data_IF_480204519550
#
_entry.id   IF_480204519550
#
_cell.length_a   1.000
_cell.length_b   1.000
_cell.length_c   1.000
_cell.angle_alpha   90.00
_cell.angle_beta   90.00
_cell.angle_gamma   90.00
#
_symmetry.space_group_name_H-M   'P 1'
#
loop_
_entity.id
_entity.type
_entity.pdbx_description
1 polymer ?
#
# COMPACT_ATOMS: atom_id res chain seq x y z
N UNK A 1 1.95 -12.39 5.58
CA UNK A 1 1.52 -10.93 6.12
C UNK A 1 -0.01 -11.23 6.36
N UNK A 2 0.02 -10.27 7.90
CA UNK A 2 -1.38 -10.57 8.53
C UNK A 2 -2.44 -9.40 8.46
N UNK A 3 -3.51 -9.50 8.77
CA UNK A 3 -4.14 -8.27 8.86
C UNK A 3 -4.08 -7.17 9.66
N UNK A 4 -3.99 -5.75 9.40
CA UNK A 4 -3.64 -4.95 10.51
C UNK A 4 -1.84 -4.48 10.14
N UNK A 5 -1.10 -5.48 9.08
CA UNK A 5 0.01 -5.10 8.84
C UNK A 5 -0.01 -3.67 8.09
N UNK A 6 1.19 -2.80 8.11
CA UNK A 6 1.20 -1.46 7.49
C UNK A 6 1.79 -2.09 6.11
N UNK A 7 1.45 -1.48 5.04
CA UNK A 7 2.03 -2.08 3.74
C UNK A 7 2.60 -0.54 3.41
N UNK A 8 3.94 -0.50 2.31
CA UNK A 8 4.57 0.76 2.31
C UNK A 8 4.72 0.63 0.59
N UNK A 9 4.73 1.36 0.06
CA UNK A 9 4.86 1.36 -1.49
C UNK A 9 5.91 2.85 -1.98
N UNK A 10 6.40 2.90 -3.02
CA UNK A 10 7.02 3.70 -3.86
C UNK A 10 6.45 4.33 -4.98
N UNK A 11 7.14 5.36 -5.58
CA UNK A 11 6.86 5.72 -6.80
C UNK A 11 5.14 6.12 -7.03
N UNK A 12 4.64 6.62 -6.46
CA UNK A 12 3.11 6.72 -6.41
C UNK A 12 2.47 8.13 -6.96
N UNK A 13 3.83 9.14 -6.45
CA UNK A 13 4.32 10.89 -7.23
C UNK A 13 5.33 11.02 -7.12
N UNK A 14 5.90 12.02 -7.81
CA UNK A 14 7.29 12.75 -7.96
C UNK A 14 7.77 12.93 -6.65
N UNK A 15 8.67 12.32 -6.44
CA UNK A 15 9.42 13.14 -4.91
C UNK A 15 10.55 12.71 -5.49
N UNK A 16 11.82 12.81 -4.12
CA UNK A 16 12.75 12.49 -3.79
C UNK A 16 13.02 11.38 -2.44
N UNK A 17 11.69 11.46 -1.96
CA UNK A 17 11.22 10.47 -0.37
C UNK A 17 11.62 9.44 -1.48
N UNK A 18 12.39 7.75 -0.60
CA UNK A 18 12.16 6.36 -0.85
C UNK A 18 10.14 5.85 -0.81
N UNK A 19 9.90 6.09 0.11
CA UNK A 19 8.85 5.60 0.97
C UNK A 19 7.46 6.56 0.50
N UNK A 20 6.72 6.51 -0.45
CA UNK A 20 5.77 7.80 -1.27
C UNK A 20 4.28 7.35 -1.10
N UNK A 21 3.64 5.81 -0.16
CA UNK A 21 2.56 5.12 -0.42
C UNK A 21 2.71 4.40 0.78
N UNK A 22 1.31 4.62 1.90
CA UNK A 22 1.31 3.54 3.16
C UNK A 22 -0.24 3.23 3.03
N UNK A 23 -0.68 1.79 3.43
CA UNK A 23 -1.64 1.46 3.58
C UNK A 23 -1.97 0.25 4.72
N UNK A 24 -3.19 -0.04 5.10
CA UNK A 24 -3.25 -1.48 6.18
C UNK A 24 -3.61 -2.51 5.39
N UNK A 25 -2.81 -3.22 5.64
CA UNK A 25 -3.24 -4.92 4.85
C UNK A 25 -4.76 -5.12 5.54
N UNK A 26 -5.59 -5.43 4.81
CA UNK A 26 -6.85 -6.19 5.19
C UNK A 26 -6.93 -8.00 5.12
N UNK A 27 -5.51 -8.49 4.72
CA UNK A 27 -6.28 -9.96 4.52
C UNK A 27 -6.71 -10.18 3.17
N UNK A 28 -6.28 -11.60 2.62
CA UNK A 28 -6.75 -11.83 0.72
C UNK A 28 -6.01 -11.08 -0.25
N UNK A 29 -4.93 -11.17 0.17
CA UNK A 29 -4.13 -10.04 -0.72
C UNK A 29 -4.69 -8.56 -1.12
N UNK A 30 -5.18 -8.06 -0.02
CA UNK A 30 -6.18 -6.65 -0.28
C UNK A 30 -5.43 -6.03 0.92
N UNK A 31 -5.14 -4.59 0.67
CA UNK A 31 -5.07 -3.33 1.43
C UNK A 31 -6.15 -2.20 1.00
N UNK A 32 -6.33 -1.33 2.71
CA UNK A 32 -7.12 -0.03 2.88
C UNK A 32 -5.96 0.86 2.44
N UNK A 33 -6.31 2.19 2.03
CA UNK A 33 -5.34 2.78 2.11
C UNK A 33 -6.09 4.39 1.26
N UNK A 34 -5.37 5.52 1.26
CA UNK A 34 -6.45 7.16 1.01
C UNK A 34 -5.63 7.17 -0.57
N UNK A 35 -6.13 6.77 -1.58
CA UNK A 35 -6.38 7.20 -2.99
C UNK A 35 -6.04 8.69 -3.28
N UNK A 36 -5.01 9.02 -3.97
CA UNK A 36 -5.41 10.68 -4.49
C UNK A 36 -7.00 10.88 -5.51
N UNK A 37 -7.29 10.01 -5.80
CA UNK A 37 -8.14 10.12 -6.78
C UNK A 37 -9.46 9.47 -6.64
N UNK A 38 -9.60 8.36 -5.91
CA UNK A 38 -10.96 7.66 -4.83
C UNK A 38 -11.39 8.15 -3.96
N UNK A 39 -10.07 8.57 -2.81
CA UNK A 39 -10.47 9.01 -1.23
C UNK A 39 -10.03 7.60 -0.70
N UNK A 40 -10.46 7.52 0.23
CA UNK A 40 -10.08 5.35 0.89
C UNK A 40 -11.16 4.81 0.35
N UNK A 41 -10.15 3.80 -0.38
CA UNK A 41 -10.58 2.68 -0.88
C UNK A 41 -9.57 1.52 -0.38
N UNK A 42 -10.12 0.64 -1.07
CA UNK A 42 -9.25 -1.07 -1.29
C UNK A 42 -9.20 -1.18 -2.18
N UNK A 43 -7.93 -1.92 -2.25
CA UNK A 43 -7.09 -2.65 -3.60
C UNK A 43 -6.60 -3.73 -3.33
N UNK A 44 -6.40 -4.41 -4.05
CA UNK A 44 -5.63 -5.54 -4.09
C UNK A 44 -4.36 -5.01 -4.39
N UNK A 45 -3.60 -6.27 -3.84
CA UNK A 45 -1.23 -5.66 -3.33
C UNK A 45 -1.06 -6.44 -5.05
N UNK A 46 -2.05 -7.59 -6.02
CA UNK A 46 -1.90 -8.44 -6.90
C UNK A 46 -2.21 -6.96 -8.41
N UNK A 47 -2.61 -6.14 -8.05
CA UNK A 47 -3.18 -4.75 -9.18
C UNK A 47 -1.88 -4.62 -9.29
N UNK A 48 -1.46 -4.57 -10.83
CA UNK A 48 -0.37 -4.01 -11.64
C UNK A 48 0.28 -3.46 -11.51
N UNK A 49 0.12 -1.84 -11.15
CA UNK A 49 0.35 -0.43 -10.35
C UNK A 49 0.87 -0.69 -8.88
N UNK A 50 0.00 -1.34 -8.24
CA UNK A 50 0.33 -1.57 -6.80
C UNK A 50 1.40 -2.45 -6.67
N UNK A 51 1.45 -3.69 -7.28
CA UNK A 51 2.54 -4.58 -7.07
C UNK A 51 3.74 -4.19 -7.44
N UNK A 52 4.23 -3.75 -8.38
CA UNK A 52 5.75 -3.09 -9.31
C UNK A 52 5.76 -2.32 -8.14
N UNK A 53 4.93 -1.56 -6.57
CA UNK A 53 5.39 -0.15 -6.21
C UNK A 53 5.76 -0.95 -4.96
N UNK A 54 5.08 -1.86 -4.35
CA UNK A 54 5.18 -2.98 -3.00
C UNK A 54 6.51 -3.07 -2.89
N UNK A 55 7.11 -2.73 -1.47
CA UNK A 55 8.29 -2.78 -0.95
C UNK A 55 7.91 -3.79 0.02
N UNK A 56 7.53 -3.28 1.27
CA UNK A 56 7.07 -4.70 2.66
C UNK A 56 6.04 -4.08 3.09
N UNK A 57 5.55 -5.17 3.94
CA UNK A 57 4.48 -5.12 4.99
C UNK A 57 5.78 -5.64 6.17
N UNK A 58 4.62 -4.55 6.92
CA UNK A 58 5.49 -4.29 8.71
C UNK A 58 4.50 -4.52 9.63
N UNK A 59 4.32 -4.99 10.71
CA UNK A 59 3.63 -5.47 12.16
C UNK A 59 4.38 -3.95 12.72
N UNK A 60 3.28 -3.21 13.20
CA UNK A 60 4.25 -2.21 15.04
C UNK A 60 3.55 -2.79 15.44
N UNK A 61 2.75 -3.90 16.09
CA UNK A 61 2.20 -4.47 17.56
C UNK A 61 2.38 -5.65 17.43
#
# INVERSE_FOLDING_TARGET
MQRGDLVFFIRSYKTSKYITHSGIYLGNNEFIHASSSQGVTTTSLSNSWWSERFIFGTRIF
#
